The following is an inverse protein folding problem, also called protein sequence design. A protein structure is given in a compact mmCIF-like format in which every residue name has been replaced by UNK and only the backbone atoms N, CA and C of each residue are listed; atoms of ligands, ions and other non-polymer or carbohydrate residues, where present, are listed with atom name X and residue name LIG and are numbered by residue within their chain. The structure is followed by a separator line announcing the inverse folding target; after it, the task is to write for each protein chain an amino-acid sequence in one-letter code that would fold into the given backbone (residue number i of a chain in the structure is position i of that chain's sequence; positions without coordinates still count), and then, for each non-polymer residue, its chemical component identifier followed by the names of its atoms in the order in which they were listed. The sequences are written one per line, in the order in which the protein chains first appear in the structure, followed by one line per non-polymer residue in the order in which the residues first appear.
data_IF_007354125858
#
_entry.id   IF_007354125858
#
_cell.length_a   1.000
_cell.length_b   1.000
_cell.length_c   1.000
_cell.angle_alpha   90.00
_cell.angle_beta   90.00
_cell.angle_gamma   90.00
#
_symmetry.space_group_name_H-M   'P 1'
#
loop_
_entity.id
_entity.type
_entity.pdbx_description
1 polymer ?
#
# COMPACT_ATOMS: atom_id res chain seq x y z
N UNK A 1 31.96 8.13 59.98
CA UNK A 1 31.52 6.43 59.37
C UNK A 1 31.76 6.75 57.78
N UNK A 2 32.87 6.98 57.09
CA UNK A 2 33.21 6.77 55.87
C UNK A 2 33.28 5.54 55.45
N UNK A 3 32.66 4.07 55.32
CA UNK A 3 32.90 3.13 54.77
C UNK A 3 32.44 2.35 54.47
N UNK A 4 31.27 2.43 53.66
CA UNK A 4 30.90 1.30 52.91
C UNK A 4 30.32 1.80 51.16
N UNK A 5 31.10 2.83 50.93
CA UNK A 5 30.87 3.51 49.30
C UNK A 5 32.32 2.64 48.93
N UNK A 6 33.10 1.92 49.38
CA UNK A 6 34.26 1.73 48.11
C UNK A 6 34.65 0.48 48.42
N UNK A 7 33.92 -1.27 48.35
CA UNK A 7 33.53 -2.39 48.03
C UNK A 7 33.51 -2.96 46.34
N UNK A 8 33.12 -1.96 45.53
CA UNK A 8 32.84 -2.61 44.17
C UNK A 8 33.92 -1.26 43.28
N UNK A 9 34.33 -0.92 43.72
CA UNK A 9 36.00 -0.73 42.90
C UNK A 9 37.02 -1.59 42.51
N UNK A 10 37.27 -2.15 43.50
CA UNK A 10 38.32 -3.63 43.82
C UNK A 10 38.11 -4.44 42.84
N UNK A 11 38.76 -3.99 41.37
CA UNK A 11 39.08 -5.20 40.67
C UNK A 11 38.92 -4.70 39.14
N UNK A 12 39.11 -3.31 38.53
CA UNK A 12 39.15 -3.12 37.04
C UNK A 12 40.85 -2.40 36.77
N UNK A 13 41.42 -3.26 37.12
CA UNK A 13 42.85 -2.59 36.45
C UNK A 13 43.48 -2.89 35.37
N UNK A 14 42.52 -3.56 34.19
CA UNK A 14 42.73 -3.63 33.21
C UNK A 14 42.19 -2.68 31.99
N UNK A 15 42.66 -1.90 31.13
CA UNK A 15 42.17 -1.35 30.28
C UNK A 15 41.35 -2.36 29.11
N UNK A 16 42.19 -3.51 28.56
CA UNK A 16 41.36 -4.41 27.83
C UNK A 16 39.46 -4.67 28.79
N UNK A 17 39.92 -5.13 29.82
CA UNK A 17 38.85 -5.54 30.39
C UNK A 17 37.27 -4.86 30.71
N UNK A 18 37.91 -3.59 31.05
CA UNK A 18 36.94 -2.28 30.98
C UNK A 18 36.64 -2.09 29.37
N UNK A 19 37.44 -1.78 28.40
CA UNK A 19 36.75 -2.01 27.15
C UNK A 19 35.76 -2.73 26.73
N UNK A 20 36.43 -4.42 27.00
CA UNK A 20 35.28 -5.39 26.88
C UNK A 20 33.96 -5.32 27.62
N UNK A 21 33.98 -4.38 28.56
CA UNK A 21 32.38 -5.19 29.48
C UNK A 21 31.72 -3.74 28.98
N UNK A 22 32.39 -2.21 28.42
CA UNK A 22 31.73 -1.09 27.65
C UNK A 22 31.29 -1.73 26.12
N UNK A 23 31.93 -2.17 25.64
CA UNK A 23 31.73 -3.35 24.54
C UNK A 23 30.47 -3.83 24.60
N UNK A 24 30.43 -4.85 25.72
CA UNK A 24 29.34 -5.84 25.79
C UNK A 24 27.72 -5.09 26.48
N UNK A 25 28.62 -3.98 27.18
CA UNK A 25 27.43 -3.10 27.36
C UNK A 25 26.30 -1.82 26.56
N UNK A 26 27.20 -2.06 25.37
CA UNK A 26 26.84 -0.90 24.10
C UNK A 26 26.21 -1.61 23.24
N UNK A 27 26.64 -3.31 23.40
CA UNK A 27 26.08 -4.39 22.33
C UNK A 27 24.72 -5.03 23.03
N UNK A 28 24.55 -4.86 24.12
CA UNK A 28 23.55 -5.54 25.07
C UNK A 28 22.48 -3.98 24.99
N UNK A 29 22.53 -2.66 24.87
CA UNK A 29 21.81 -2.05 24.49
C UNK A 29 21.67 -1.61 23.30
N UNK A 30 22.51 -2.09 22.32
CA UNK A 30 22.12 -2.17 20.78
C UNK A 30 20.87 -3.04 20.73
N UNK A 31 21.08 -4.26 20.89
CA UNK A 31 20.18 -5.53 20.92
C UNK A 31 18.77 -5.62 21.75
N UNK A 32 18.67 -4.41 22.75
CA UNK A 32 17.77 -4.13 23.41
C UNK A 32 16.77 -3.05 22.37
N UNK A 33 17.81 -2.32 21.90
CA UNK A 33 17.42 -0.94 21.28
C UNK A 33 16.47 -2.12 19.75
N UNK A 34 17.50 -2.79 19.50
CA UNK A 34 17.11 -3.75 18.09
C UNK A 34 15.76 -4.60 18.56
N UNK A 35 15.74 -5.18 19.67
CA UNK A 35 14.59 -6.16 19.90
C UNK A 35 13.23 -4.98 20.33
N UNK A 36 13.67 -4.04 20.59
CA UNK A 36 12.69 -2.80 20.33
C UNK A 36 11.90 -2.07 19.33
N UNK A 37 12.50 -3.01 18.05
CA UNK A 37 12.24 -2.19 16.79
C UNK A 37 11.43 -3.60 16.17
N UNK A 38 11.15 -4.40 16.99
CA UNK A 38 10.06 -5.58 16.72
C UNK A 38 8.53 -4.46 15.51
N UNK A 39 8.56 -4.80 14.47
CA UNK A 39 7.80 -3.62 13.97
C UNK A 39 6.23 -4.02 13.97
N UNK A 40 5.65 -3.31 14.99
CA UNK A 40 4.73 -3.52 15.45
C UNK A 40 3.63 -2.50 14.91
N UNK A 41 2.82 -3.95 13.95
CA UNK A 41 1.75 -3.57 13.33
C UNK A 41 0.38 -2.84 14.10
N UNK A 42 0.32 -1.54 13.15
CA UNK A 42 -0.77 -0.52 13.78
C UNK A 42 -2.20 -1.44 13.13
N UNK A 43 -2.88 -1.15 14.24
CA UNK A 43 -4.47 -1.79 14.02
C UNK A 43 -5.58 -0.86 14.38
N UNK A 44 -6.32 -0.47 13.56
CA UNK A 44 -7.52 0.45 13.17
C UNK A 44 -8.19 0.04 14.29
N UNK A 45 -8.85 1.06 15.21
CA UNK A 45 -9.45 0.94 16.52
C UNK A 45 -10.37 2.22 16.49
N UNK A 46 -11.67 1.58 16.38
CA UNK A 46 -13.06 2.55 15.91
C UNK A 46 -13.77 2.92 17.43
N UNK A 47 -14.51 3.73 17.86
CA UNK A 47 -15.31 3.98 19.41
C UNK A 47 -16.51 3.30 19.28
N UNK A 48 -17.23 3.18 17.92
CA UNK A 48 -18.30 2.09 17.55
C UNK A 48 -17.90 0.86 16.72
N UNK A 49 -18.78 0.13 16.76
CA UNK A 49 -18.43 -1.33 15.95
C UNK A 49 -18.34 -1.02 14.16
N UNK A 50 -18.81 -0.13 14.12
CA UNK A 50 -19.06 0.30 12.47
C UNK A 50 -18.13 1.18 12.17
N UNK A 51 -17.59 1.06 11.31
CA UNK A 51 -16.61 2.19 10.15
C UNK A 51 -17.68 3.32 10.32
N UNK A 52 -17.43 4.69 10.57
CA UNK A 52 -18.15 5.78 10.91
C UNK A 52 -16.96 7.15 10.77
N UNK A 53 -17.63 7.80 9.94
CA UNK A 53 -16.82 9.49 9.86
C UNK A 53 -16.03 9.31 11.04
N UNK A 54 -15.35 9.64 11.13
CA UNK A 54 -14.27 10.54 12.43
C UNK A 54 -14.17 9.45 13.55
N UNK A 55 -14.76 8.66 12.98
CA UNK A 55 -14.42 7.95 14.85
C UNK A 55 -13.46 6.69 14.87
N UNK A 56 -12.61 6.37 13.86
CA UNK A 56 -11.23 6.16 14.05
C UNK A 56 -10.18 6.27 13.98
N UNK A 57 -9.10 5.14 14.89
CA UNK A 57 -7.78 5.63 14.39
C UNK A 57 -7.03 4.39 14.80
N UNK A 58 -5.50 4.73 14.94
CA UNK A 58 -4.38 3.54 14.63
C UNK A 58 -3.66 3.26 16.29
N UNK A 59 -3.64 2.53 16.44
CA UNK A 59 -3.09 1.58 17.66
C UNK A 59 -2.24 1.03 17.71
N UNK A 60 -1.15 0.90 18.70
CA UNK A 60 -0.06 -0.28 18.44
C UNK A 60 -0.49 -1.54 19.32
N UNK A 61 0.57 -2.26 19.28
CA UNK A 61 0.13 -4.26 20.41
C UNK A 61 -0.03 -3.58 21.35
N UNK A 62 0.69 -2.66 22.42
CA UNK A 62 -0.32 -2.06 23.51
C UNK A 62 -1.16 -1.31 23.79
N UNK A 63 -2.05 -0.81 22.65
CA UNK A 63 -3.18 -0.37 22.82
C UNK A 63 -2.98 0.97 22.87
N UNK A 64 -1.24 1.59 22.48
CA UNK A 64 -1.09 3.30 22.31
C UNK A 64 -1.42 3.56 21.43
N UNK A 65 -2.44 4.68 21.42
CA UNK A 65 -2.51 5.44 20.01
C UNK A 65 -1.36 6.30 19.46
N UNK A 66 -1.48 5.72 18.42
CA UNK A 66 -0.37 6.29 17.21
C UNK A 66 -0.76 7.58 16.45
N UNK A 67 -1.91 6.96 15.82
CA UNK A 67 -2.37 8.34 14.97
C UNK A 67 -4.67 8.38 15.32
N UNK A 68 -4.32 9.49 16.30
CA UNK A 68 -5.51 9.84 16.51
C UNK A 68 -6.59 9.43 16.19
N UNK A 69 -7.81 9.25 17.01
CA UNK A 69 -9.02 9.21 16.45
C UNK A 69 -9.36 10.33 15.80
N UNK A 70 -10.26 9.97 14.65
CA UNK A 70 -10.79 11.59 14.09
C UNK A 70 -9.92 12.15 13.55
N UNK A 71 -8.96 12.00 12.95
CA UNK A 71 -7.89 12.54 12.54
C UNK A 71 -8.26 12.09 10.81
N UNK A 72 -8.38 11.14 10.25
CA UNK A 72 -8.92 11.00 9.28
C UNK A 72 -10.22 11.28 8.75
N UNK A 73 -10.96 11.44 8.10
CA UNK A 73 -12.46 10.89 7.83
C UNK A 73 -12.86 9.29 7.88
N UNK A 74 -12.08 8.57 7.47
CA UNK A 74 -12.12 7.22 7.69
C UNK A 74 -10.65 6.39 7.37
N UNK A 75 -11.00 5.47 8.07
CA UNK A 75 -9.27 4.84 8.21
C UNK A 75 -10.11 3.23 7.28
N UNK A 76 -9.30 2.67 6.34
CA UNK A 76 -10.12 1.93 6.10
C UNK A 76 -9.36 0.52 5.81
N UNK A 77 -8.11 0.82 6.12
CA UNK A 77 -7.02 -0.33 6.52
C UNK A 77 -7.28 -1.15 7.61
N UNK A 78 -7.71 -2.08 8.03
CA UNK A 78 -7.70 -2.67 9.72
C UNK A 78 -6.27 -2.95 9.88
N UNK A 79 -5.51 -3.61 9.63
CA UNK A 79 -4.11 -3.53 10.43
C UNK A 79 -2.91 -3.32 9.43
N UNK A 80 -1.74 -2.82 9.75
CA UNK A 80 -0.93 -2.48 8.60
C UNK A 80 0.50 -2.27 9.26
N UNK A 81 1.66 -2.56 8.47
CA UNK A 81 2.69 -2.36 9.03
C UNK A 81 3.19 -0.81 8.21
N UNK A 82 3.14 -1.06 6.65
CA UNK A 82 3.63 -0.31 5.76
C UNK A 82 3.35 0.95 5.69
N UNK A 83 1.95 0.90 4.96
CA UNK A 83 0.63 1.91 4.91
C UNK A 83 -0.23 1.64 4.80
N UNK A 84 -1.25 2.90 5.28
CA UNK A 84 -2.91 2.43 5.55
C UNK A 84 -3.52 3.39 4.20
N UNK A 85 -4.82 3.11 4.30
CA UNK A 85 -5.64 3.70 2.94
C UNK A 85 -6.42 4.99 4.41
N UNK A 86 -7.08 5.69 3.58
CA UNK A 86 -7.60 6.83 4.34
C UNK A 86 -8.47 7.81 3.31
N UNK A 87 -9.29 8.48 4.18
CA UNK A 87 -10.10 9.28 3.21
C UNK A 87 -9.81 10.40 4.28
N UNK A 88 -9.19 11.52 3.65
CA UNK A 88 -8.90 12.96 4.20
C UNK A 88 -10.11 13.98 4.49
N UNK A 89 -9.58 14.61 5.19
CA UNK A 89 -11.40 15.89 5.73
C UNK A 89 -11.18 16.77 5.13
N UNK A 90 -9.90 17.27 4.21
CA UNK A 90 -10.29 18.71 3.50
C UNK A 90 -9.69 18.84 2.00
N UNK A 91 -9.41 16.97 1.85
CA UNK A 91 -9.05 16.54 0.18
C UNK A 91 -10.07 15.74 -0.18
N UNK A 92 -10.76 15.99 -1.52
CA UNK A 92 -11.19 14.28 -1.80
C UNK A 92 -10.69 13.24 -2.28
N UNK A 93 -11.23 11.93 -2.40
CA UNK A 93 -10.64 11.00 -2.74
C UNK A 93 -10.05 10.09 -1.71
N UNK A 94 -9.20 8.92 -1.56
CA UNK A 94 -8.39 8.14 -0.94
C UNK A 94 -7.34 8.02 -1.14
N UNK A 95 -6.36 8.01 0.61
CA UNK A 95 -4.86 8.18 -0.21
C UNK A 95 -4.13 7.40 0.77
N UNK A 96 -3.10 6.69 0.15
CA UNK A 96 -2.11 5.49 1.06
C UNK A 96 -1.50 6.48 2.14
N UNK A 97 -1.32 6.02 3.43
CA UNK A 97 0.05 7.30 4.22
C UNK A 97 1.02 6.63 4.79
N UNK A 98 2.06 6.24 5.14
CA UNK A 98 3.01 5.98 5.82
C UNK A 98 2.18 5.81 7.43
N UNK A 99 3.49 5.28 8.15
CA UNK A 99 3.49 5.77 9.38
C UNK A 99 3.61 6.85 10.29
N UNK A 100 4.61 7.64 9.71
CA UNK A 100 4.33 9.32 9.13
C UNK A 100 3.88 9.66 9.07
N UNK A 101 2.40 9.43 8.67
CA UNK A 101 1.48 10.31 7.79
C UNK A 101 1.79 10.53 7.11
N UNK A 102 2.93 10.71 6.22
CA UNK A 102 3.11 11.02 4.66
C UNK A 102 2.29 10.38 3.59
N UNK A 103 1.77 11.27 2.92
CA UNK A 103 0.82 10.52 1.43
C UNK A 103 1.87 10.12 0.55
N UNK A 104 1.56 9.21 0.71
CA UNK A 104 2.45 8.11 -0.29
C UNK A 104 1.67 8.18 -2.16
N UNK A 105 0.60 8.16 -1.99
CA UNK A 105 -0.49 8.21 -3.25
C UNK A 105 -2.08 8.44 -3.44
N UNK A 106 -2.47 8.40 -4.34
CA UNK A 106 -3.78 8.67 -4.40
C UNK A 106 -3.95 6.87 -4.75
N UNK A 107 -5.12 6.17 -4.16
CA UNK A 107 -5.95 5.42 -4.56
C UNK A 107 -7.09 5.19 -5.35
N UNK A 108 -7.49 4.65 -6.41
CA UNK A 108 -8.32 4.68 -7.14
C UNK A 108 -9.61 4.51 -6.32
N UNK A 109 -10.35 5.52 -6.65
CA UNK A 109 -12.23 4.81 -5.97
C UNK A 109 -12.67 3.68 -7.19
N UNK A 110 -13.67 3.06 -5.67
CA UNK A 110 -14.44 1.94 -5.81
C UNK A 110 -15.72 2.20 -5.66
N UNK A 111 -17.36 2.83 -6.38
CA UNK A 111 -17.85 3.38 -5.74
C UNK A 111 -17.87 4.18 -4.70
N UNK A 112 -18.06 3.58 -3.28
CA UNK A 112 -18.18 4.60 -2.15
C UNK A 112 -16.73 4.31 -1.20
N UNK A 113 -15.47 3.56 -1.91
CA UNK A 113 -14.72 2.86 -0.73
C UNK A 113 -13.29 3.26 -2.08
N UNK A 114 -12.14 3.09 -1.66
CA UNK A 114 -10.97 3.11 -2.21
C UNK A 114 -11.13 1.18 -3.10
N UNK A 115 -10.25 1.40 -3.96
CA UNK A 115 -9.99 -0.21 -4.49
C UNK A 115 -9.08 -0.80 -4.00
N UNK A 116 -9.43 -2.45 -3.86
CA UNK A 116 -8.70 -2.97 -3.42
C UNK A 116 -7.34 -3.48 -3.44
N UNK A 117 -6.91 -4.42 -2.82
CA UNK A 117 -5.17 -5.24 -3.05
C UNK A 117 -6.21 -6.25 -3.70
N UNK A 118 -5.43 -6.75 -5.00
CA UNK A 118 -5.85 -7.61 -5.93
C UNK A 118 -4.40 -8.57 -6.28
N UNK A 119 -4.11 -9.42 -5.81
CA UNK A 119 -2.95 -10.45 -5.84
C UNK A 119 -1.76 -9.41 -5.45
N UNK A 120 -1.86 -8.56 -4.09
CA UNK A 120 -1.06 -7.56 -3.78
C UNK A 120 -0.93 -6.38 -4.57
N UNK A 121 -1.43 -6.06 -5.79
CA UNK A 121 -1.51 -4.27 -6.34
C UNK A 121 -3.16 -3.89 -5.72
N UNK A 122 -2.56 -2.91 -5.74
CA UNK A 122 -3.87 -1.99 -6.14
C UNK A 122 -3.83 -0.84 -6.78
N UNK A 123 -4.74 -0.16 -7.98
CA UNK A 123 -4.84 0.93 -8.85
C UNK A 123 -4.97 1.92 -7.40
N UNK A 124 -3.28 2.81 -8.49
CA UNK A 124 -3.43 4.14 -7.94
C UNK A 124 -3.66 5.18 -8.95
N UNK A 125 -4.00 6.36 -8.76
CA UNK A 125 -4.21 7.30 -9.64
C UNK A 125 -3.09 8.72 -9.42
N UNK A 126 -2.71 9.06 -10.28
CA UNK A 126 -1.87 10.24 -10.35
C UNK A 126 -2.25 11.35 -11.53
N UNK A 127 -2.32 12.24 -11.57
CA UNK A 127 -2.65 13.37 -12.79
C UNK A 127 -3.89 12.54 -13.95
N UNK A 128 -4.62 12.26 -13.58
CA UNK A 128 -5.83 11.09 -14.46
C UNK A 128 -5.11 10.05 -14.51
N UNK A 129 -4.25 9.53 -14.79
CA UNK A 129 -3.65 7.86 -15.07
C UNK A 129 -3.59 7.23 -13.50
N UNK A 130 -3.58 6.05 -14.68
CA UNK A 130 -3.76 4.62 -13.85
C UNK A 130 -2.31 3.81 -13.48
N UNK A 131 -2.29 3.57 -12.54
CA UNK A 131 -0.84 2.43 -11.76
C UNK A 131 -1.41 1.65 -11.39
N UNK A 132 0.34 0.68 -10.79
CA UNK A 132 0.07 -0.40 -9.75
C UNK A 132 0.81 0.08 -8.75
N UNK A 133 0.50 -0.18 -6.88
CA UNK A 133 1.41 -0.05 -6.30
C UNK A 133 0.66 -1.56 -5.03
N UNK A 134 2.06 -1.90 -4.45
CA UNK A 134 1.94 -3.04 -3.76
C UNK A 134 1.57 -2.66 -2.06
N UNK A 135 1.02 -3.61 -0.81
CA UNK A 135 0.41 -3.95 -0.05
C UNK A 135 2.14 -2.71 0.95
N UNK A 136 3.35 -2.81 0.41
CA UNK A 136 4.74 -1.98 1.06
C UNK A 136 4.56 -0.47 0.85
N UNK A 137 3.72 0.11 0.33
CA UNK A 137 3.88 1.53 -0.67
C UNK A 137 4.55 2.13 -1.85
N UNK A 138 5.08 0.90 -1.84
CA UNK A 138 5.95 0.61 -3.33
C UNK A 138 4.93 0.68 -4.83
N UNK A 139 5.17 2.20 -5.59
CA UNK A 139 4.84 2.02 -7.00
C UNK A 139 5.53 0.73 -7.92
N UNK A 140 5.03 -0.14 -7.63
CA UNK A 140 5.45 -1.18 -9.41
C UNK A 140 5.44 -0.77 -10.49
N UNK A 141 3.49 -0.34 -10.84
CA UNK A 141 3.53 0.41 -12.48
C UNK A 141 3.85 1.90 -12.07
N UNK A 142 4.11 2.86 -12.49
CA UNK A 142 4.38 4.31 -12.57
C UNK A 142 2.74 4.50 -13.31
N UNK A 143 1.85 5.48 -12.61
CA UNK A 143 0.71 5.87 -13.50
C UNK A 143 1.35 6.48 -14.90
N UNK A 144 0.42 5.31 -16.12
CA UNK A 144 0.39 5.71 -17.80
C UNK A 144 -0.62 5.50 -17.99
N UNK A 145 -1.42 5.00 -17.38
CA UNK A 145 -2.50 4.41 -18.21
C UNK A 145 -4.01 4.96 -18.21
N UNK A 146 -4.70 5.20 -19.00
CA UNK A 146 -6.27 5.78 -19.09
C UNK A 146 -7.57 4.86 -18.26
N UNK A 147 -6.85 3.84 -17.91
CA UNK A 147 -7.59 3.00 -17.15
C UNK A 147 -7.24 1.27 -17.46
N UNK A 148 -7.58 1.04 -16.46
CA UNK A 148 -7.26 -0.39 -15.92
C UNK A 148 -7.48 -1.19 -14.95
N UNK A 149 -7.70 -2.46 -15.26
CA UNK A 149 -8.44 -3.61 -14.51
C UNK A 149 -7.79 -3.56 -13.48
N UNK A 150 -8.63 -4.09 -11.97
CA UNK A 150 -7.81 -5.06 -11.16
C UNK A 150 -6.81 -6.38 -11.44
N UNK A 151 -5.69 -6.46 -11.29
CA UNK A 151 -5.41 -7.89 -10.80
C UNK A 151 -5.62 -9.03 -10.98
N UNK A 152 -5.86 -10.12 -11.98
CA UNK A 152 -6.41 -11.33 -11.71
C UNK A 152 -5.80 -11.99 -12.75
N UNK A 153 -5.74 -13.34 -11.97
CA UNK A 153 -5.05 -14.62 -12.68
C UNK A 153 -3.81 -14.21 -13.38
N UNK A 154 -3.06 -13.20 -12.65
CA UNK A 154 -1.66 -12.40 -12.73
C UNK A 154 -1.66 -11.29 -13.65
N UNK A 155 -2.51 -11.28 -14.34
CA UNK A 155 -2.84 -10.31 -15.44
C UNK A 155 -3.70 -9.11 -15.44
N UNK A 156 -3.39 -7.75 -15.91
CA UNK A 156 -4.51 -6.34 -15.78
C UNK A 156 -4.60 -6.12 -17.45
N UNK A 157 -5.99 -5.85 -17.55
CA UNK A 157 -6.47 -5.78 -19.07
C UNK A 157 -6.15 -3.45 -18.58
N UNK A 158 -4.99 -3.23 -19.73
CA UNK A 158 -4.93 -1.97 -19.79
C UNK A 158 -5.22 -1.10 -21.00
N UNK A 159 -5.79 0.27 -21.20
CA UNK A 159 -6.31 1.15 -21.70
C UNK A 159 -4.98 2.22 -21.72
N UNK A 160 -5.03 2.74 -23.07
CA UNK A 160 -4.07 3.66 -23.96
C UNK A 160 -4.76 4.73 -24.60
N UNK A 161 -4.92 6.05 -24.29
CA UNK A 161 -5.72 6.79 -24.92
C UNK A 161 -7.07 6.49 -24.94
N UNK A 162 -8.41 7.36 -25.88
CA UNK A 162 -9.52 7.09 -26.18
C UNK A 162 -10.16 8.35 -25.05
N UNK A 163 -11.59 8.80 -25.17
CA UNK A 163 -12.25 9.57 -24.64
C UNK A 163 -13.43 9.14 -23.28
N UNK A 164 -13.42 9.06 -22.06
CA UNK A 164 -14.29 9.25 -21.32
C UNK A 164 -15.92 8.66 -22.12
N UNK A 165 -16.85 7.87 -21.87
CA UNK A 165 -17.94 8.05 -22.18
C UNK A 165 -18.72 7.71 -20.99
N UNK A 166 -20.48 8.08 -21.29
CA UNK A 166 -21.16 6.90 -19.96
C UNK A 166 -21.64 6.41 -20.64
N UNK A 167 -21.86 5.39 -20.14
CA UNK A 167 -22.44 3.85 -20.71
C UNK A 167 -23.77 3.75 -18.99
N UNK A 168 -25.06 4.21 -19.21
CA UNK A 168 -25.69 4.78 -18.12
C UNK A 168 -24.74 5.11 -17.02
N UNK A 169 -25.12 4.58 -15.92
CA UNK A 169 -24.11 5.42 -14.55
C UNK A 169 -22.44 5.34 -14.54
N UNK A 170 -22.12 4.40 -15.35
CA UNK A 170 -20.62 3.83 -15.61
C UNK A 170 -20.13 4.69 -16.41
N UNK A 171 -18.84 5.50 -16.09
CA UNK A 171 -17.95 6.04 -16.74
C UNK A 171 -17.06 4.79 -17.34
N UNK A 172 -16.94 4.64 -19.13
CA UNK A 172 -16.70 3.86 -19.93
C UNK A 172 -15.63 4.24 -20.88
N UNK A 173 -14.09 3.99 -21.54
CA UNK A 173 -13.03 5.01 -21.97
C UNK A 173 -13.29 3.65 -23.78
N UNK A 174 -14.35 5.02 -24.13
CA UNK A 174 -14.36 4.92 -26.12
C UNK A 174 -13.19 4.57 -26.99
N UNK A 175 -13.00 4.39 -28.13
CA UNK A 175 -11.90 4.41 -28.27
C UNK A 175 -10.32 4.87 -28.30
N UNK A 176 -10.09 4.48 -27.10
CA UNK A 176 -9.05 3.97 -26.34
C UNK A 176 -8.64 2.55 -27.12
N UNK A 177 -7.17 2.19 -26.77
CA UNK A 177 -6.50 0.62 -27.14
C UNK A 177 -6.14 0.09 -25.85
N UNK A 178 -6.33 -1.39 -26.04
CA UNK A 178 -6.49 -2.18 -24.65
C UNK A 178 -5.48 -3.69 -25.13
N UNK A 179 -5.05 -3.42 -24.22
CA UNK A 179 -3.82 -4.59 -24.15
C UNK A 179 -4.00 -5.14 -22.52
N UNK A 180 -2.90 -5.99 -22.29
CA UNK A 180 -2.98 -6.62 -21.47
C UNK A 180 -1.44 -6.67 -20.68
N UNK A 181 -1.23 -6.54 -19.17
CA UNK A 181 0.39 -6.65 -18.90
C UNK A 181 0.22 -8.04 -17.61
N UNK A 182 1.67 -7.94 -17.26
CA UNK A 182 1.51 -9.14 -16.37
C UNK A 182 2.03 -7.87 -14.81
N UNK A 183 1.94 -8.53 -13.39
CA UNK A 183 2.10 -7.90 -12.43
C UNK A 183 3.33 -7.02 -12.21
N UNK A 184 4.40 -7.41 -13.29
CA UNK A 184 5.59 -6.57 -13.24
C UNK A 184 5.66 -5.08 -14.59
N UNK A 185 4.33 -4.75 -14.88
CA UNK A 185 3.86 -3.72 -15.86
C UNK A 185 4.30 -4.50 -17.40
N UNK A 186 5.23 -5.62 -17.73
CA UNK A 186 5.22 -6.51 -18.90
C UNK A 186 4.42 -6.06 -19.58
N UNK A 187 3.78 -6.31 -20.74
CA UNK A 187 3.33 -6.31 -21.75
C UNK A 187 3.16 -7.77 -22.44
N UNK A 188 2.33 -8.41 -21.85
CA UNK A 188 1.67 -9.85 -22.37
C UNK A 188 0.92 -9.80 -23.49
N UNK A 189 -0.45 -8.90 -24.08
CA UNK A 189 -0.61 -8.37 -25.25
C UNK A 189 -0.85 -6.73 -25.33
N UNK A 190 -0.22 -6.66 -26.69
CA UNK A 190 0.42 -5.56 -26.86
C UNK A 190 -1.37 -4.72 -26.91
N UNK A 191 -1.10 -3.45 -26.80
CA UNK A 191 -2.00 -2.29 -26.40
C UNK A 191 -2.61 -1.80 -27.87
N UNK A 192 -3.18 -2.32 -28.51
CA UNK A 192 -3.64 -2.07 -29.76
C UNK A 192 -5.05 -2.35 -29.96
N UNK A 193 -5.69 -3.16 -29.33
CA UNK A 193 -6.61 -3.85 -29.89
C UNK A 193 -7.89 -2.58 -29.07
N UNK A 194 -9.27 -2.52 -29.87
CA UNK A 194 -10.64 -1.76 -29.78
C UNK A 194 -11.40 -2.29 -28.13
N UNK A 195 -10.85 -3.55 -28.56
CA UNK A 195 -11.64 -3.94 -26.89
C UNK A 195 -10.71 -5.11 -26.37
N UNK A 196 -10.81 -5.62 -24.95
CA UNK A 196 -9.61 -6.84 -24.68
C UNK A 196 -10.87 -6.87 -23.15
N UNK A 197 -11.44 -8.37 -23.42
CA UNK A 197 -12.57 -9.35 -22.36
C UNK A 197 -11.51 -10.50 -21.52
N UNK A 198 -11.62 -10.48 -20.56
CA UNK A 198 -11.34 -12.01 -20.30
C UNK A 198 -12.71 -13.12 -20.12
N UNK A 199 -13.15 -14.31 -21.21
CA UNK A 199 -14.49 -14.97 -20.49
C UNK A 199 -14.23 -15.91 -20.19
N UNK A 200 -14.44 -16.56 -19.44
CA UNK A 200 -13.82 -17.64 -19.24
C UNK A 200 -12.76 -18.40 -18.63
N UNK A 201 -11.82 -17.57 -18.78
CA UNK A 201 -10.20 -17.59 -19.07
C UNK A 201 -9.61 -17.29 -20.57
N UNK A 202 -10.63 -17.38 -21.42
CA UNK A 202 -10.37 -17.05 -22.58
C UNK A 202 -9.99 -15.49 -22.89
N UNK A 203 -8.81 -15.05 -23.25
CA UNK A 203 -8.20 -13.54 -23.58
C UNK A 203 -9.11 -13.71 -24.86
N UNK A 204 -10.09 -12.53 -24.81
CA UNK A 204 -10.78 -11.61 -26.67
C UNK A 204 -10.37 -10.57 -26.49
N UNK A 205 -10.12 -10.49 -27.73
CA UNK A 205 -9.41 -9.10 -28.53
C UNK A 205 -10.62 -8.37 -29.57
N UNK A 206 -10.64 -7.56 -29.58
CA UNK A 206 -12.07 -6.94 -30.20
C UNK A 206 -10.86 -6.06 -31.95
N UNK A 207 -10.59 -6.47 -32.83
CA UNK A 207 -9.64 -5.98 -34.11
C UNK A 207 -10.52 -5.30 -35.15
N UNK A 208 -10.73 -4.36 -35.75
CA UNK A 208 -11.42 -4.10 -37.19
C UNK A 208 -12.85 -4.45 -36.88
N UNK A 209 -13.56 -4.14 -35.41
CA UNK A 209 -14.92 -5.06 -35.30
C UNK A 209 -15.37 -6.46 -35.09
N UNK A 210 -14.21 -6.96 -35.35
CA UNK A 210 -14.04 -8.41 -34.72
C UNK A 210 -13.73 -8.84 -33.59
N UNK A 211 -14.06 -9.92 -33.30
CA UNK A 211 -13.81 -10.44 -31.98
C UNK A 211 -12.72 -11.86 -32.26
N UNK A 212 -12.17 -11.93 -31.56
CA UNK A 212 -10.61 -12.89 -31.80
C UNK A 212 -10.26 -13.71 -30.58
N UNK A 213 -9.79 -14.88 -30.37
CA UNK A 213 -9.27 -15.74 -29.11
C UNK A 213 -7.96 -15.51 -29.38
N UNK A 214 -7.35 -14.79 -28.51
CA UNK A 214 -5.55 -15.02 -28.37
C UNK A 214 -5.38 -15.93 -27.29
N UNK A 215 -4.28 -16.87 -27.26
CA UNK A 215 -3.72 -17.49 -25.99
C UNK A 215 -2.65 -16.47 -25.64
N UNK A 216 -3.06 -16.71 -24.35
CA UNK A 216 -1.39 -16.21 -23.54
C UNK A 216 -1.04 -17.46 -23.07
N UNK A 217 0.28 -17.83 -23.40
CA UNK A 217 1.49 -18.75 -22.86
C UNK A 217 1.93 -18.52 -21.62
#
# INVERSE_FOLDING_TARGET
MMGVVLCIFGEIKNLKTMKKLIYLSLVSIFCSIYSSAQNDILTRKCSSKELEPNNCGYINSSGKIIIPFGKYTYCFTEKFDKMAIVSLKDKPGYYAIDRKENILFEVLGYDNAPDKLCEGLVRIKKDGKIGFANENGEIIIQPQFEAAMPFSKGYSAVCIGGTLAKDGEYDIRVNGKWGLINKNGGVVVKVIYEDLRNINGEIKVKENKIWKSISIE
#
